data_IF_216940879855
#
_entry.id   IF_216940879855
#
_cell.length_a   1.000
_cell.length_b   1.000
_cell.length_c   1.000
_cell.angle_alpha   90.00
_cell.angle_beta   90.00
_cell.angle_gamma   90.00
#
_symmetry.space_group_name_H-M   'P 1'
#
loop_
_entity.id
_entity.type
_entity.pdbx_description
1 polymer ?
#
# COMPACT_ATOMS: atom_id res chain seq x y z
N UNK A 1 7.86 -3.05 27.38
CA UNK A 1 6.21 -2.43 26.96
C UNK A 1 5.80 -3.36 25.56
N UNK A 2 6.22 -3.79 24.99
CA UNK A 2 5.13 -4.41 23.34
C UNK A 2 5.13 -5.61 24.62
N UNK A 3 5.45 -6.39 25.22
CA UNK A 3 5.12 -7.61 25.64
C UNK A 3 3.86 -7.55 26.45
N UNK A 4 3.30 -6.81 27.18
CA UNK A 4 2.27 -6.46 27.98
C UNK A 4 1.10 -6.65 26.85
N UNK A 5 1.06 -5.80 25.52
CA UNK A 5 0.15 -5.89 24.63
C UNK A 5 -0.34 -7.30 23.88
N UNK A 6 1.08 -7.71 23.73
CA UNK A 6 1.03 -9.28 22.98
C UNK A 6 0.88 -10.25 24.33
N UNK A 7 0.58 -10.39 25.79
CA UNK A 7 0.31 -10.67 26.72
C UNK A 7 -1.07 -10.65 26.55
N UNK A 8 -1.87 -9.43 26.69
CA UNK A 8 -3.30 -9.16 26.72
C UNK A 8 -4.17 -9.87 25.83
N UNK A 9 -3.02 -9.60 24.36
CA UNK A 9 -4.11 -10.33 22.74
C UNK A 9 -3.43 -11.90 23.02
N UNK A 10 -2.86 -12.50 23.09
CA UNK A 10 -2.36 -13.73 23.65
C UNK A 10 -3.93 -14.60 24.95
N UNK A 11 -3.35 -13.83 25.92
CA UNK A 11 -4.88 -14.20 26.90
C UNK A 11 -6.31 -14.01 26.18
N UNK A 12 -6.71 -13.04 25.28
CA UNK A 12 -7.98 -12.61 24.82
C UNK A 12 -7.98 -13.85 23.64
N UNK A 13 -7.10 -14.60 22.74
CA UNK A 13 -7.53 -15.59 21.86
C UNK A 13 -7.04 -16.68 22.86
N UNK A 14 -6.82 -16.85 23.98
CA UNK A 14 -6.56 -18.11 24.90
C UNK A 14 -8.38 -18.22 24.97
N UNK A 15 -8.58 -17.07 25.76
CA UNK A 15 -9.70 -17.24 26.26
C UNK A 15 -11.02 -17.29 25.64
N UNK A 16 -10.67 -16.69 24.02
CA UNK A 16 -12.07 -17.10 23.09
C UNK A 16 -11.88 -18.47 22.21
N UNK A 17 -10.54 -19.58 22.53
CA UNK A 17 -10.39 -20.66 21.89
C UNK A 17 -11.32 -21.36 22.99
N UNK A 18 -10.85 -21.32 24.08
CA UNK A 18 -11.96 -21.86 25.57
C UNK A 18 -13.26 -21.90 25.15
N UNK A 19 -13.90 -20.81 25.54
CA UNK A 19 -15.09 -20.03 25.06
C UNK A 19 -16.17 -20.98 24.00
N UNK A 20 -15.14 -20.75 22.42
CA UNK A 20 -15.85 -21.75 21.49
C UNK A 20 -15.72 -23.10 21.53
N UNK A 21 -15.05 -23.75 22.10
CA UNK A 21 -14.83 -25.01 22.87
C UNK A 21 -15.83 -25.83 23.45
N UNK A 22 -16.24 -24.71 24.87
CA UNK A 22 -17.46 -25.00 25.69
C UNK A 22 -18.77 -24.49 25.13
N UNK A 23 -18.61 -23.22 24.05
CA UNK A 23 -20.10 -23.71 23.30
C UNK A 23 -20.65 -24.27 22.41
N UNK A 24 -19.15 -24.98 21.96
CA UNK A 24 -19.70 -26.86 20.98
C UNK A 24 -20.36 -27.79 21.85
N UNK A 25 -19.51 -27.66 23.20
CA UNK A 25 -20.31 -28.83 24.17
C UNK A 25 -21.26 -28.47 24.62
N UNK A 26 -21.65 -27.40 25.08
CA UNK A 26 -23.17 -26.58 25.40
C UNK A 26 -24.38 -27.11 24.37
N UNK A 27 -23.95 -26.83 23.03
CA UNK A 27 -25.01 -27.42 22.11
C UNK A 27 -24.59 -28.40 22.01
N UNK A 28 -23.84 -29.87 22.36
CA UNK A 28 -24.26 -31.29 22.25
C UNK A 28 -25.26 -31.31 23.24
N UNK A 29 -24.66 -31.18 24.63
CA UNK A 29 -25.52 -31.18 25.95
C UNK A 29 -27.08 -31.07 25.58
N UNK A 30 -27.65 -29.52 24.98
CA UNK A 30 -28.68 -29.37 25.00
C UNK A 30 -29.32 -30.29 23.65
N UNK A 31 -28.90 -30.44 22.95
CA UNK A 31 -29.11 -31.89 21.74
C UNK A 31 -29.70 -32.96 22.71
N UNK A 32 -28.50 -33.89 23.25
CA UNK A 32 -29.18 -34.75 23.65
C UNK A 32 -30.17 -34.59 25.16
N UNK A 33 -30.23 -33.64 25.79
CA UNK A 33 -31.54 -33.30 26.97
C UNK A 33 -32.73 -33.36 26.06
N UNK A 34 -33.08 -32.50 24.78
CA UNK A 34 -34.32 -32.38 24.43
C UNK A 34 -34.78 -33.80 23.52
N UNK A 35 -34.03 -34.63 22.98
CA UNK A 35 -34.08 -35.76 22.75
C UNK A 35 -34.95 -37.05 23.95
N UNK A 36 -34.46 -36.91 24.80
CA UNK A 36 -34.44 -37.99 25.91
C UNK A 36 -35.79 -37.76 27.26
N UNK A 37 -36.25 -36.59 27.03
CA UNK A 37 -36.98 -36.19 27.65
C UNK A 37 -38.23 -36.44 27.73
N UNK A 38 -39.14 -36.69 26.26
CA UNK A 38 -40.47 -37.24 25.90
C UNK A 38 -40.62 -38.48 26.65
N UNK A 39 -39.83 -39.84 27.04
CA UNK A 39 -40.03 -40.90 27.42
C UNK A 39 -39.45 -41.73 28.75
N UNK A 40 -39.42 -40.98 30.09
CA UNK A 40 -39.54 -42.04 31.12
C UNK A 40 -39.33 -41.16 32.56
N UNK A 41 -39.86 -41.80 33.42
CA UNK A 41 -40.15 -41.27 35.04
C UNK A 41 -38.62 -41.02 35.66
N UNK A 42 -38.73 -40.06 36.26
CA UNK A 42 -38.32 -39.28 37.11
C UNK A 42 -37.82 -40.58 37.90
N UNK A 43 -36.31 -41.18 37.65
CA UNK A 43 -35.50 -41.60 39.06
C UNK A 43 -34.26 -40.80 39.71
N UNK A 44 -33.86 -41.40 40.37
CA UNK A 44 -32.56 -40.71 41.42
C UNK A 44 -31.45 -40.69 40.50
N UNK A 45 -31.44 -41.21 39.55
CA UNK A 45 -30.24 -40.59 38.32
C UNK A 45 -30.39 -39.42 37.36
N UNK A 46 -31.83 -38.95 37.43
CA UNK A 46 -31.99 -37.60 36.76
C UNK A 46 -31.63 -36.25 37.50
N UNK A 47 -31.50 -36.92 39.25
CA UNK A 47 -31.00 -35.45 39.99
C UNK A 47 -29.33 -35.30 39.76
N UNK A 48 -28.75 -36.23 39.78
CA UNK A 48 -27.26 -36.49 39.88
C UNK A 48 -26.92 -36.14 38.61
N UNK A 49 -27.60 -35.93 37.35
CA UNK A 49 -27.45 -35.42 36.02
C UNK A 49 -27.97 -34.15 35.99
N UNK A 50 -29.05 -33.99 36.63
CA UNK A 50 -29.26 -32.13 36.89
C UNK A 50 -27.94 -31.73 37.53
N UNK A 51 -27.78 -32.19 38.40
CA UNK A 51 -26.18 -31.91 39.58
C UNK A 51 -24.87 -31.57 38.53
N UNK A 52 -24.81 -32.41 37.84
CA UNK A 52 -23.71 -31.92 37.10
C UNK A 52 -23.72 -30.93 35.59
N UNK A 53 -25.58 -31.33 35.21
CA UNK A 53 -25.10 -29.91 34.10
C UNK A 53 -25.61 -28.70 34.75
N UNK A 54 -26.05 -28.30 35.93
CA UNK A 54 -26.01 -27.03 36.56
C UNK A 54 -24.37 -26.56 36.95
N UNK A 55 -23.87 -27.38 37.48
CA UNK A 55 -22.39 -27.38 37.90
C UNK A 55 -21.50 -26.67 36.52
N UNK A 56 -22.34 -27.57 35.40
CA UNK A 56 -20.59 -26.64 34.31
C UNK A 56 -21.73 -25.38 33.19
N UNK A 57 -22.98 -24.91 33.64
CA UNK A 57 -23.92 -23.98 33.41
C UNK A 57 -23.29 -22.96 34.15
N UNK A 58 -23.01 -22.80 34.96
CA UNK A 58 -22.14 -21.71 36.52
C UNK A 58 -21.13 -21.36 36.37
N UNK A 59 -20.00 -22.38 35.37
CA UNK A 59 -18.83 -21.91 35.48
C UNK A 59 -18.80 -21.65 34.01
N UNK A 60 -19.77 -21.76 32.73
CA UNK A 60 -19.42 -21.05 31.60
C UNK A 60 -20.06 -19.99 31.69
N UNK A 61 -20.58 -19.49 32.45
CA UNK A 61 -21.79 -17.91 32.89
C UNK A 61 -20.35 -17.22 33.31
N UNK A 62 -19.57 -17.77 34.75
CA UNK A 62 -18.32 -17.13 35.16
C UNK A 62 -17.45 -16.65 34.44
N UNK A 63 -16.97 -18.08 33.32
CA UNK A 63 -15.79 -17.48 32.13
C UNK A 63 -15.87 -16.60 31.39
N UNK A 64 -17.64 -16.20 30.98
CA UNK A 64 -18.58 -15.44 30.36
C UNK A 64 -18.14 -14.22 30.71
N UNK A 65 -18.19 -14.23 32.12
CA UNK A 65 -18.44 -12.69 33.09
C UNK A 65 -16.72 -12.24 33.15
N UNK A 66 -15.73 -13.36 33.61
CA UNK A 66 -14.18 -12.86 33.53
C UNK A 66 -13.99 -12.19 31.61
N UNK A 67 -14.20 -13.08 30.50
CA UNK A 67 -14.31 -12.43 29.33
C UNK A 67 -14.80 -10.81 29.19
N UNK A 68 -16.31 -10.72 29.38
CA UNK A 68 -16.52 -9.50 29.55
C UNK A 68 -15.72 -8.08 30.26
N UNK A 69 -14.78 -8.47 31.79
CA UNK A 69 -14.86 -7.85 32.37
C UNK A 69 -13.24 -7.51 31.67
N UNK A 70 -12.25 -8.48 31.12
CA UNK A 70 -10.94 -8.11 30.86
C UNK A 70 -11.28 -7.74 29.09
N UNK A 71 -12.76 -7.62 28.65
CA UNK A 71 -12.75 -7.09 27.43
C UNK A 71 -13.42 -5.24 27.72
N UNK A 72 -13.86 -5.23 28.67
CA UNK A 72 -14.29 -3.97 29.90
C UNK A 72 -13.14 -2.97 30.10
N UNK A 73 -12.02 -3.77 30.21
CA UNK A 73 -10.62 -3.14 30.35
C UNK A 73 -10.76 -2.10 29.18
N UNK A 74 -9.59 -1.20 29.04
CA UNK A 74 -9.55 -0.33 27.99
C UNK A 74 -7.97 -1.33 27.37
N UNK A 75 -8.10 -1.52 26.24
CA UNK A 75 -6.84 -2.19 25.74
C UNK A 75 -6.17 -1.43 26.10
N UNK A 76 -4.86 -1.71 26.18
CA UNK A 76 -3.23 -1.21 26.41
C UNK A 76 -3.05 -0.25 24.81
N UNK A 77 -2.96 1.12 25.00
CA UNK A 77 -2.75 1.85 23.44
C UNK A 77 -1.86 1.29 22.75
N UNK A 78 -2.35 1.08 21.42
CA UNK A 78 -0.91 1.62 20.38
C UNK A 78 -0.23 2.38 20.75
N UNK A 79 1.27 2.54 20.80
CA UNK A 79 2.13 3.57 20.23
C UNK A 79 1.58 3.64 18.83
N UNK A 80 1.17 4.75 18.52
CA UNK A 80 0.78 5.07 17.16
C UNK A 80 1.53 4.74 16.21
N UNK A 81 2.40 5.27 16.58
CA UNK A 81 4.08 5.04 15.68
C UNK A 81 4.23 3.56 15.18
N UNK A 82 3.82 2.60 16.33
CA UNK A 82 4.14 0.96 15.82
C UNK A 82 2.53 0.33 15.23
N UNK A 83 1.57 0.51 15.88
CA UNK A 83 0.67 0.56 14.60
C UNK A 83 0.59 0.91 13.44
N UNK A 84 0.86 2.32 13.35
CA UNK A 84 1.04 2.73 11.79
C UNK A 84 2.34 1.96 10.64
N UNK A 85 2.89 1.34 11.48
CA UNK A 85 4.21 0.49 10.51
C UNK A 85 3.64 -0.89 10.80
N UNK A 86 2.60 -1.60 11.16
CA UNK A 86 2.41 -2.96 11.47
C UNK A 86 1.00 -3.19 10.07
N UNK A 87 -0.17 -1.68 10.24
CA UNK A 87 -0.74 -1.76 9.00
C UNK A 87 -0.01 -1.70 7.61
N UNK A 88 0.57 -1.27 7.74
CA UNK A 88 1.62 -0.81 6.57
C UNK A 88 2.32 -2.22 5.67
N UNK A 89 2.60 -2.98 6.76
CA UNK A 89 3.19 -3.97 6.01
C UNK A 89 2.05 -5.23 6.07
N UNK A 90 1.18 -5.37 6.35
CA UNK A 90 0.01 -5.95 6.02
C UNK A 90 -0.90 -5.69 5.00
N UNK A 91 -0.77 -4.08 4.50
CA UNK A 91 -1.44 -3.89 3.29
C UNK A 91 -0.45 -4.37 2.20
N UNK A 92 0.95 -3.07 2.43
CA UNK A 92 1.82 -4.27 1.38
C UNK A 92 2.20 -6.19 0.80
N UNK A 93 1.72 -6.57 2.00
CA UNK A 93 2.06 -7.94 2.33
C UNK A 93 0.82 -8.39 1.41
N UNK A 94 -0.88 -7.28 1.35
CA UNK A 94 -1.84 -7.95 0.73
C UNK A 94 -1.23 -7.58 -1.07
N UNK A 95 -1.18 -6.34 -1.06
CA UNK A 95 -0.78 -5.66 -2.29
C UNK A 95 -0.27 -6.45 -3.19
N UNK A 96 1.34 -7.33 -2.54
CA UNK A 96 2.19 -7.93 -3.58
C UNK A 96 1.50 -9.32 -3.71
N UNK A 97 0.54 -9.46 -3.09
CA UNK A 97 -0.02 -10.86 -3.55
C UNK A 97 -1.08 -10.64 -5.17
N UNK A 98 -0.75 -9.66 -5.64
CA UNK A 98 -2.14 -9.31 -6.54
C UNK A 98 -1.34 -9.59 -7.79
N UNK A 99 -1.93 -9.71 -9.04
CA UNK A 99 -0.85 -9.89 -10.04
C UNK A 99 -0.52 -8.54 -10.43
N UNK A 100 -1.88 -7.58 -10.63
CA UNK A 100 -1.08 -6.22 -10.69
C UNK A 100 -0.03 -5.32 -9.20
N UNK A 101 0.22 -6.01 -8.58
CA UNK A 101 0.76 -5.91 -6.87
C UNK A 101 2.00 -5.08 -7.08
N UNK A 102 2.42 -5.58 -7.79
CA UNK A 102 4.22 -4.37 -7.99
C UNK A 102 3.65 -2.72 -8.31
N UNK A 103 2.99 -2.50 -9.54
CA UNK A 103 2.34 -1.56 -9.52
C UNK A 103 1.46 -0.43 -8.30
N UNK A 104 0.62 -1.29 -7.99
CA UNK A 104 -0.13 -0.85 -6.88
C UNK A 104 0.95 -0.83 -5.82
N UNK A 105 2.05 -1.31 -5.39
CA UNK A 105 3.41 -1.16 -4.22
C UNK A 105 3.62 0.45 -4.38
N UNK A 106 4.03 0.04 -5.60
CA UNK A 106 4.89 1.68 -6.14
C UNK A 106 3.80 2.96 -6.01
N UNK A 107 2.80 2.85 -6.64
CA UNK A 107 1.43 3.99 -6.52
C UNK A 107 1.50 4.39 -4.79
N UNK A 108 1.04 3.30 -4.22
CA UNK A 108 1.21 3.34 -2.66
C UNK A 108 2.17 4.08 -2.06
N UNK A 109 3.30 3.86 -2.09
CA UNK A 109 4.68 4.53 -1.74
C UNK A 109 4.55 6.18 -2.36
N UNK A 110 4.04 6.01 -3.40
CA UNK A 110 3.95 7.25 -4.43
C UNK A 110 2.94 8.22 -3.69
N UNK A 111 2.27 7.76 -3.11
CA UNK A 111 0.83 8.67 -1.99
C UNK A 111 0.85 8.50 -1.07
N UNK A 112 2.17 7.75 -0.53
CA UNK A 112 2.72 7.92 1.35
C UNK A 112 3.76 8.64 1.19
N UNK A 113 4.42 9.20 0.33
CA UNK A 113 5.61 9.80 0.10
C UNK A 113 5.02 11.21 -0.03
N UNK A 114 4.15 11.61 -0.91
CA UNK A 114 3.56 13.19 -1.06
C UNK A 114 2.57 12.88 0.45
N UNK A 115 2.20 12.11 1.11
CA UNK A 115 1.69 12.66 2.32
C UNK A 115 2.68 13.11 3.34
N UNK A 116 3.24 12.35 3.23
CA UNK A 116 4.84 12.37 4.15
C UNK A 116 5.33 14.02 3.72
N UNK A 117 5.18 14.17 2.52
CA UNK A 117 5.72 15.74 2.11
C UNK A 117 4.99 17.00 2.13
N UNK A 118 3.85 16.34 2.36
CA UNK A 118 2.67 17.44 2.17
C UNK A 118 2.77 18.73 3.59
N UNK A 119 2.74 19.56 3.20
CA UNK A 119 3.38 21.32 3.52
C UNK A 119 4.56 21.05 3.58
N UNK A 120 5.93 20.32 3.01
CA UNK A 120 6.94 20.50 3.27
C UNK A 120 7.49 21.56 2.24
N UNK A 121 8.38 22.54 1.78
CA UNK A 121 8.78 23.37 1.19
C UNK A 121 9.73 22.63 -0.12
N UNK A 122 9.87 21.31 0.61
CA UNK A 122 10.19 20.00 -0.48
C UNK A 122 9.12 20.04 -1.84
N UNK A 123 7.99 19.80 -1.49
CA UNK A 123 7.11 19.70 -2.39
C UNK A 123 7.33 19.78 -4.21
N UNK A 124 7.25 21.21 -4.06
CA UNK A 124 7.54 21.98 -5.74
C UNK A 124 8.34 20.94 -6.48
N UNK A 125 9.55 21.22 -6.11
CA UNK A 125 10.57 20.52 -6.62
C UNK A 125 10.82 18.93 -6.59
N UNK A 126 10.00 18.35 -5.59
CA UNK A 126 9.58 16.75 -5.45
C UNK A 126 8.78 16.54 -6.94
N UNK A 127 7.96 17.37 -7.16
CA UNK A 127 6.67 16.73 -8.14
C UNK A 127 7.03 17.32 -9.41
N UNK A 128 8.33 17.90 -9.69
CA UNK A 128 8.64 18.35 -10.83
C UNK A 128 9.71 17.11 -11.17
N UNK A 129 10.59 16.44 -10.03
CA UNK A 129 11.52 15.66 -9.91
C UNK A 129 10.27 14.35 -10.51
N UNK A 130 9.52 14.03 -9.82
CA UNK A 130 8.44 12.83 -10.16
C UNK A 130 8.13 12.82 -11.85
N UNK A 131 7.29 13.97 -12.19
CA UNK A 131 7.32 14.28 -13.63
C UNK A 131 8.75 14.04 -14.73
N UNK A 132 9.50 14.52 -14.56
CA UNK A 132 11.01 13.80 -15.21
C UNK A 132 11.31 12.68 -15.01
N UNK A 133 11.25 11.83 -13.77
CA UNK A 133 11.32 10.45 -13.88
C UNK A 133 10.19 9.82 -14.80
N UNK A 134 9.30 9.95 -14.54
CA UNK A 134 8.32 9.48 -15.81
C UNK A 134 8.40 9.75 -16.76
N UNK A 135 8.99 10.58 -17.54
CA UNK A 135 9.08 10.88 -18.74
C UNK A 135 10.52 10.12 -19.09
N UNK A 136 11.56 10.44 -18.03
CA UNK A 136 12.45 9.66 -19.03
C UNK A 136 12.62 7.90 -18.52
N UNK A 137 11.39 7.55 -17.89
CA UNK A 137 11.14 6.23 -17.73
C UNK A 137 10.63 5.83 -18.95
N UNK A 138 9.92 6.68 -19.90
CA UNK A 138 8.63 6.62 -21.07
C UNK A 138 10.17 6.76 -22.38
N UNK A 139 11.38 7.48 -21.62
CA UNK A 139 12.11 7.73 -22.94
C UNK A 139 13.15 6.49 -22.82
N UNK A 140 13.57 5.54 -21.59
CA UNK A 140 14.99 5.14 -21.54
C UNK A 140 14.55 3.66 -22.13
N UNK A 141 13.54 3.20 -22.66
CA UNK A 141 13.19 1.80 -23.45
C UNK A 141 13.15 2.23 -24.78
N UNK A 142 13.48 3.64 -25.45
CA UNK A 142 13.92 4.24 -26.76
C UNK A 142 15.44 4.29 -26.74
N UNK A 143 16.42 4.52 -25.63
CA UNK A 143 17.97 5.01 -26.14
C UNK A 143 18.32 3.62 -26.08
N UNK A 144 18.43 3.35 -27.10
CA UNK A 144 19.66 2.25 -27.55
C UNK A 144 21.07 2.37 -27.68
N UNK A 145 21.76 1.44 -27.72
CA UNK A 145 23.20 0.84 -27.41
C UNK A 145 23.89 1.63 -26.77
N UNK A 146 24.56 3.07 -27.18
CA UNK A 146 25.29 4.72 -26.77
C UNK A 146 25.12 5.03 -25.46
N UNK A 147 23.60 4.82 -25.40
CA UNK A 147 22.63 6.05 -24.47
C UNK A 147 22.29 5.01 -23.13
N UNK A 148 22.78 3.72 -23.23
CA UNK A 148 22.30 3.26 -22.23
C UNK A 148 23.09 3.30 -20.73
N UNK A 149 24.22 3.73 -20.50
CA UNK A 149 25.19 4.36 -19.64
C UNK A 149 24.35 5.21 -18.89
N UNK A 150 23.88 6.33 -19.70
CA UNK A 150 22.90 7.30 -19.59
C UNK A 150 21.72 7.17 -18.27
N UNK A 151 21.23 6.05 -19.18
CA UNK A 151 19.91 5.57 -18.35
C UNK A 151 20.09 5.15 -16.95
N UNK A 152 21.52 4.73 -16.44
CA UNK A 152 21.70 4.08 -15.31
C UNK A 152 22.03 5.29 -14.59
N UNK A 153 23.02 5.67 -14.86
CA UNK A 153 23.22 7.14 -14.55
C UNK A 153 22.09 8.18 -13.99
N UNK A 154 21.28 8.64 -14.99
CA UNK A 154 19.38 8.82 -14.40
C UNK A 154 18.60 8.39 -13.20
N UNK A 155 19.09 6.86 -13.36
CA UNK A 155 18.42 6.08 -12.29
C UNK A 155 18.58 6.82 -11.02
N UNK A 156 20.27 6.49 -10.87
CA UNK A 156 20.76 6.66 -9.78
C UNK A 156 20.93 7.85 -9.37
N UNK A 157 20.90 9.08 -10.12
CA UNK A 157 20.43 10.65 -9.86
C UNK A 157 19.44 10.45 -9.02
N UNK A 158 18.26 10.19 -9.54
CA UNK A 158 16.73 10.28 -9.25
C UNK A 158 16.97 9.44 -8.19
N UNK A 159 17.79 8.81 -7.97
CA UNK A 159 17.55 7.80 -5.97
C UNK A 159 17.96 8.43 -5.50
N UNK A 160 19.45 9.03 -5.88
CA UNK A 160 20.00 10.58 -4.78
C UNK A 160 19.83 11.69 -4.88
N UNK A 161 18.56 12.40 -5.60
CA UNK A 161 17.70 12.80 -5.39
C UNK A 161 16.41 12.82 -4.71
N UNK A 162 15.88 11.81 -4.55
CA UNK A 162 14.66 11.08 -3.45
C UNK A 162 15.13 11.32 -2.26
N UNK A 163 16.07 10.93 -2.26
CA UNK A 163 17.23 10.59 -0.92
C UNK A 163 17.50 11.82 -0.12
N UNK A 164 17.82 12.68 -0.73
CA UNK A 164 18.35 14.21 -0.62
C UNK A 164 17.01 15.33 -0.03
N UNK A 165 15.99 14.72 -1.05
CA UNK A 165 14.47 15.60 -0.57
C UNK A 165 14.16 15.00 0.83
N UNK A 166 14.49 13.48 0.65
CA UNK A 166 13.39 12.87 1.97
C UNK A 166 14.18 13.62 3.20
N UNK A 167 15.56 13.84 3.32
CA UNK A 167 16.68 14.24 4.34
C UNK A 167 16.20 15.53 4.57
N UNK A 168 16.10 16.44 3.54
CA UNK A 168 15.35 17.89 3.98
C UNK A 168 14.30 18.20 4.17
N UNK A 169 13.55 17.20 4.00
CA UNK A 169 11.81 17.41 4.87
C UNK A 169 11.89 16.46 6.07
N UNK A 170 13.07 16.21 6.78
CA UNK A 170 12.90 15.31 7.68
C UNK A 170 14.05 16.47 8.64
N UNK A 171 14.89 17.39 8.00
CA UNK A 171 15.39 18.45 8.87
C UNK A 171 14.39 19.55 9.12
N UNK A 172 13.30 19.72 7.75
CA UNK A 172 12.09 20.93 8.14
C UNK A 172 11.16 20.56 9.19
N UNK A 173 10.72 19.37 9.16
CA UNK A 173 10.30 18.62 10.61
C UNK A 173 10.94 18.63 11.57
N UNK A 174 12.00 18.63 11.92
CA UNK A 174 12.94 18.87 13.34
C UNK A 174 12.88 20.13 13.34
N UNK A 175 13.01 21.24 12.66
CA UNK A 175 12.59 23.20 12.56
C UNK A 175 11.88 22.77 13.29
N UNK A 176 10.79 22.36 12.96
CA UNK A 176 9.03 22.49 13.42
C UNK A 176 9.26 22.43 15.18
N UNK A 177 10.16 21.45 15.23
CA UNK A 177 10.04 20.96 16.66
C UNK A 177 10.96 21.71 18.07
N UNK A 178 12.24 22.45 16.99
CA UNK A 178 13.09 23.13 17.39
C UNK A 178 13.21 24.78 17.12
N UNK A 179 12.39 25.40 17.02
CA UNK A 179 12.28 26.85 16.24
C UNK A 179 13.45 27.42 16.90
N UNK A 180 14.05 28.61 16.20
CA UNK A 180 15.21 29.55 16.80
C UNK A 180 16.51 28.78 16.07
N UNK A 181 16.48 27.82 16.24
CA UNK A 181 18.06 26.83 15.76
C UNK A 181 18.40 27.31 13.99
N UNK A 182 19.48 28.24 14.54
CA UNK A 182 20.04 29.22 12.92
C UNK A 182 20.59 28.43 12.33
N UNK A 183 21.16 27.23 13.10
CA UNK A 183 22.23 26.41 12.33
C UNK A 183 21.51 25.12 11.44
N UNK A 184 20.54 24.92 12.43
CA UNK A 184 19.30 24.13 11.52
C UNK A 184 18.79 24.61 10.56
N UNK A 185 18.61 25.86 10.71
CA UNK A 185 17.77 26.67 9.63
C UNK A 185 18.82 26.93 8.41
N UNK A 186 19.67 27.31 8.60
CA UNK A 186 21.06 27.29 7.37
C UNK A 186 21.20 26.08 7.00
N UNK A 187 21.66 25.23 7.77
CA UNK A 187 21.87 23.62 6.65
C UNK A 187 20.53 23.29 6.31
N UNK A 188 19.34 23.58 6.55
CA UNK A 188 17.85 23.68 5.56
C UNK A 188 17.81 24.17 4.43
N UNK A 189 18.13 25.35 4.30
CA UNK A 189 18.18 25.91 3.05
C UNK A 189 18.98 25.76 2.24
N UNK A 190 20.40 25.29 2.68
CA UNK A 190 21.40 24.76 1.94
C UNK A 190 20.93 23.58 0.92
N UNK A 191 20.46 22.33 1.70
CA UNK A 191 19.94 21.23 1.69
C UNK A 191 18.87 21.58 0.31
N UNK A 192 17.53 22.28 0.89
CA UNK A 192 17.01 22.50 -0.27
C UNK A 192 17.50 23.41 -1.55
N UNK A 193 18.44 24.06 -1.35
CA UNK A 193 18.65 24.57 -2.40
C UNK A 193 19.48 23.57 -3.53
N UNK A 194 20.76 22.94 -3.09
CA UNK A 194 20.99 21.73 -3.62
C UNK A 194 20.01 20.67 -4.01
N UNK A 195 18.95 20.44 -3.23
CA UNK A 195 17.58 19.31 -3.95
C UNK A 195 17.15 20.28 -5.02
N UNK A 196 16.74 21.56 -5.23
CA UNK A 196 16.39 22.55 -6.25
C UNK A 196 17.30 22.18 -7.33
N UNK A 197 18.15 22.71 -7.36
CA UNK A 197 19.60 22.86 -8.47
C UNK A 197 19.73 21.55 -9.19
N UNK A 198 19.64 20.46 -8.19
CA UNK A 198 20.31 18.70 -8.65
C UNK A 198 18.20 18.59 -9.24
N UNK A 199 17.19 18.89 -9.10
CA UNK A 199 16.11 18.38 -9.85
C UNK A 199 15.93 19.60 -11.38
N UNK A 200 16.36 20.59 -11.30
CA UNK A 200 16.58 21.18 -12.30
C UNK A 200 17.70 20.66 -13.23
N UNK A 201 19.20 20.14 -12.51
CA UNK A 201 20.01 19.67 -13.53
C UNK A 201 19.19 17.77 -14.48
N UNK A 202 18.28 17.61 -13.43
CA UNK A 202 17.74 16.23 -13.88
C UNK A 202 16.89 16.63 -15.17
N UNK A 203 15.64 17.20 -14.98
CA UNK A 203 15.38 18.15 -15.75
C UNK A 203 15.89 18.20 -17.06
N UNK A 204 17.10 18.86 -17.45
CA UNK A 204 18.20 19.19 -18.39
C UNK A 204 18.91 17.69 -19.21
N UNK A 205 18.81 16.39 -18.24
CA UNK A 205 19.52 15.73 -18.86
C UNK A 205 18.31 15.01 -19.53
N UNK A 206 17.11 15.01 -19.35
CA UNK A 206 15.73 14.58 -19.70
C UNK A 206 15.47 15.24 -20.53
N UNK A 207 15.84 16.54 -20.99
CA UNK A 207 14.63 17.10 -21.95
C UNK A 207 16.26 16.68 -22.99
N UNK A 208 17.68 16.56 -22.97
CA UNK A 208 18.88 16.05 -23.45
C UNK A 208 18.31 14.38 -24.12
N UNK A 209 18.06 13.82 -23.21
CA UNK A 209 17.40 12.54 -23.92
C UNK A 209 16.86 12.32 -25.03
N UNK A 210 15.60 13.18 -24.71
CA UNK A 210 14.62 13.24 -25.41
C UNK A 210 14.97 13.65 -26.78
N UNK A 211 15.82 14.98 -26.72
CA UNK A 211 16.49 15.65 -28.14
C UNK A 211 16.97 14.14 -28.86
N UNK A 212 18.00 13.47 -28.04
CA UNK A 212 18.72 12.45 -28.97
C UNK A 212 17.02 11.47 -29.17
N UNK A 213 16.31 10.86 -28.50
CA UNK A 213 15.62 10.04 -29.31
C UNK A 213 14.78 10.78 -30.10
N UNK A 214 14.60 12.45 -29.94
CA UNK A 214 13.42 13.06 -31.29
C UNK A 214 14.69 12.66 -32.48
N UNK A 215 16.17 12.81 -32.67
CA UNK A 215 17.00 12.88 -33.55
C UNK A 215 17.30 11.46 -34.05
N UNK A 216 17.36 10.42 -33.26
CA UNK A 216 17.41 9.03 -33.47
C UNK A 216 15.90 8.52 -34.58
N UNK A 217 14.83 8.86 -33.62
CA UNK A 217 13.53 9.16 -34.63
C UNK A 217 13.45 9.26 -35.98
N UNK A 218 13.95 10.63 -36.31
CA UNK A 218 13.94 11.60 -37.23
C UNK A 218 15.09 10.45 -38.68
N UNK A 219 16.13 10.12 -38.04
CA UNK A 219 16.97 9.47 -38.77
C UNK A 219 16.65 7.72 -39.11
N UNK A 220 15.32 7.27 -37.96
CA UNK A 220 14.94 5.93 -38.48
C UNK A 220 13.71 6.26 -39.59
N UNK A 221 13.22 7.51 -39.41
CA UNK A 221 11.53 7.95 -40.22
C UNK A 221 11.87 8.18 -41.65
N UNK A 222 12.96 8.89 -41.89
CA UNK A 222 13.72 9.01 -43.46
C UNK A 222 13.10 8.15 -44.52
N UNK A 223 12.11 8.80 -45.05
CA UNK A 223 11.46 8.15 -46.00
C UNK A 223 10.61 6.71 -46.41
N UNK A 224 10.49 6.13 -45.66
CA UNK A 224 9.99 3.99 -45.61
C UNK A 224 8.69 4.39 -44.70
N UNK A 225 8.69 5.01 -43.75
CA UNK A 225 7.67 5.33 -42.66
C UNK A 225 6.56 6.16 -42.99
N UNK A 226 6.93 7.14 -43.38
CA UNK A 226 5.77 8.09 -43.74
C UNK A 226 5.04 7.79 -45.18
N UNK A 227 5.66 6.96 -45.88
CA UNK A 227 5.10 6.60 -47.04
C UNK A 227 3.89 5.42 -46.11
N UNK A 228 4.50 4.03 -45.67
CA UNK A 228 3.37 3.54 -44.90
C UNK A 228 2.41 3.83 -44.34
N UNK A 229 2.61 4.76 -43.15
CA UNK A 229 1.42 5.62 -42.40
C UNK A 229 0.08 6.32 -43.69
N UNK A 230 1.12 6.33 -44.54
CA UNK A 230 -0.12 7.37 -45.38
C UNK A 230 -0.80 5.94 -46.32
N UNK A 231 -0.06 4.85 -46.85
CA UNK A 231 -0.77 3.70 -47.39
C UNK A 231 -1.93 3.30 -46.47
N UNK A 232 -0.77 3.00 -45.22
CA UNK A 232 -2.51 2.81 -44.16
C UNK A 232 -3.43 3.23 -44.07
N UNK A 233 -3.39 4.66 -43.84
CA UNK A 233 -4.65 5.58 -43.78
C UNK A 233 -5.25 5.80 -45.35
N UNK A 234 -4.81 5.80 -46.11
CA UNK A 234 -5.40 5.61 -47.27
C UNK A 234 -6.29 3.88 -47.41
N UNK A 235 -6.05 3.22 -47.43
CA UNK A 235 -6.14 2.05 -47.15
C UNK A 235 -7.62 1.76 -46.39
N UNK A 236 -7.59 2.44 -44.94
CA UNK A 236 -8.44 2.50 -44.34
C UNK A 236 -9.77 3.76 -44.59
N UNK A 237 -9.24 4.46 -45.39
CA UNK A 237 -10.14 5.54 -46.14
C UNK A 237 -11.02 4.74 -46.93
N UNK A 238 -10.37 3.70 -47.80
CA UNK A 238 -11.14 3.11 -48.65
C UNK A 238 -12.13 1.62 -48.05
N UNK A 239 -11.54 1.32 -47.36
CA UNK A 239 -12.39 0.58 -46.22
C UNK A 239 -13.48 1.50 -45.78
N UNK A 240 -13.55 2.80 -44.77
CA UNK A 240 -14.68 3.16 -44.45
C UNK A 240 -15.74 3.84 -45.49
N UNK A 241 -15.07 4.02 -47.01
CA UNK A 241 -16.09 4.45 -48.28
C UNK A 241 -16.89 3.18 -48.27
N UNK A 242 -15.75 1.98 -48.57
CA UNK A 242 -16.56 0.93 -48.82
C UNK A 242 -17.81 0.38 -48.20
N UNK A 243 -18.02 0.50 -46.48
CA UNK A 243 -18.51 0.23 -45.62
C UNK A 243 -19.72 1.30 -45.61
N UNK A 244 -19.44 2.64 -45.93
CA UNK A 244 -20.60 3.49 -46.31
C UNK A 244 -21.48 3.73 -47.29
N UNK A 245 -20.56 2.88 -48.49
CA UNK A 245 -21.86 2.50 -49.93
C UNK A 245 -22.56 1.45 -49.23
N UNK A 246 -22.41 -0.05 -48.47
CA UNK A 246 -22.89 -0.81 -48.22
C UNK A 246 -23.72 -0.41 -47.39
N UNK A 247 -23.33 0.42 -46.88
CA UNK A 247 -24.87 1.07 -45.43
C UNK A 247 -26.35 2.04 -46.75
N UNK A 248 -25.81 2.09 -47.74
CA UNK A 248 -26.70 3.01 -48.67
C UNK A 248 -27.35 2.20 -49.62
N UNK A 249 -27.38 0.88 -49.98
CA UNK A 249 -27.62 -0.11 -50.66
C UNK A 249 -28.37 -0.97 -50.19
N UNK A 250 -28.82 -1.00 -48.44
CA UNK A 250 -29.24 -2.30 -48.26
C UNK A 250 -30.43 -1.48 -47.18
#
# INVERSE_FOLDING_TARGET
MADQRARYFRQLRRLRRSARLWSVLAGTFAGATAVLVPYHGVGWLDAVWAGLTGGSAVLTWWRWSDLRELAAQPAPEPEPARAGARNWTRIEGLVSRLPAGRSAVAELQRVRTRARLRGSSVVPAWTRLDRASQTFDGLAGRLDGSAQPVAREAAQAERTLRDLGERTAAVERALAVTPGDTELEQAHAELLAHFTEGVDAYEKLVGAAAGYVAQDGRMAVDGTSIGRLREATDLLRGIAAGLAELRTIG
#
